data_IF_056722244574
#
_entry.id   IF_056722244574
#
_cell.length_a   1.000
_cell.length_b   1.000
_cell.length_c   1.000
_cell.angle_alpha   90.00
_cell.angle_beta   90.00
_cell.angle_gamma   90.00
#
_symmetry.space_group_name_H-M   'P 1'
#
loop_
_entity.id
_entity.type
_entity.pdbx_description
1 polymer ?
#
# COMPACT_ATOMS: atom_id res chain seq x y z
N UNK A 1 43.99 1.27 -4.50
CA UNK A 1 43.01 1.27 -4.76
C UNK A 1 41.93 0.33 -3.44
N UNK A 2 42.05 1.23 -2.73
CA UNK A 2 41.19 1.07 -1.54
C UNK A 2 39.92 0.54 -1.12
N UNK A 3 39.64 -0.71 -1.30
CA UNK A 3 38.36 -0.96 -0.95
C UNK A 3 37.71 -0.65 0.78
N UNK A 4 37.11 -0.04 0.59
CA UNK A 4 36.37 0.46 2.33
C UNK A 4 35.22 -1.10 2.01
N UNK A 5 35.67 -1.87 2.85
CA UNK A 5 34.93 -2.62 2.68
C UNK A 5 33.76 -2.20 4.60
N UNK A 6 32.86 -1.58 3.77
CA UNK A 6 31.72 -1.41 5.11
C UNK A 6 30.80 -2.19 5.77
N UNK A 7 30.66 -2.06 6.95
CA UNK A 7 30.41 -3.11 7.52
C UNK A 7 29.05 -3.35 7.17
N UNK A 8 28.47 -4.77 7.10
CA UNK A 8 26.88 -5.22 7.17
C UNK A 8 26.25 -5.40 8.59
N UNK A 9 25.44 -4.09 8.17
CA UNK A 9 24.69 -3.51 9.41
C UNK A 9 23.97 -2.31 9.17
N UNK A 10 24.15 -1.22 7.98
CA UNK A 10 23.98 -0.07 8.23
C UNK A 10 23.01 -0.52 7.30
N UNK A 11 21.73 -0.33 7.65
CA UNK A 11 20.38 0.07 7.15
C UNK A 11 20.31 0.74 5.67
N UNK A 12 20.84 1.78 5.78
CA UNK A 12 20.88 2.71 4.82
C UNK A 12 21.69 1.47 3.07
N UNK A 13 22.28 0.97 3.45
CA UNK A 13 22.78 -0.10 2.65
C UNK A 13 22.03 -1.52 2.71
N UNK A 14 21.18 -1.82 3.46
CA UNK A 14 20.16 -3.06 2.82
C UNK A 14 19.49 -2.57 2.90
N UNK A 15 18.86 -1.19 2.72
CA UNK A 15 17.75 -0.68 1.54
C UNK A 15 18.03 0.05 0.33
N UNK A 16 19.52 -0.07 -0.62
CA UNK A 16 20.05 0.23 -1.89
C UNK A 16 20.25 -0.98 -1.88
N UNK A 17 20.39 -1.89 -1.55
CA UNK A 17 21.02 -3.33 -1.85
C UNK A 17 20.19 -4.63 -1.64
N UNK A 18 18.56 -4.43 -0.95
CA UNK A 18 17.32 -5.35 -0.86
C UNK A 18 17.20 -6.15 -2.36
N UNK A 19 17.73 -5.65 -3.82
CA UNK A 19 17.28 -6.86 -4.57
C UNK A 19 18.27 -7.83 -4.65
N UNK A 20 19.30 -7.84 -4.23
CA UNK A 20 20.48 -8.75 -4.11
C UNK A 20 20.26 -9.80 -3.15
N UNK A 21 19.87 -8.65 -1.77
CA UNK A 21 19.73 -10.33 -0.72
C UNK A 21 18.54 -11.04 -0.75
N UNK A 22 17.08 -9.89 -1.45
CA UNK A 22 16.24 -10.66 -0.52
C UNK A 22 15.86 -12.37 -1.53
N UNK A 23 16.00 -11.82 -2.66
CA UNK A 23 16.02 -13.56 -2.73
C UNK A 23 16.75 -14.86 -2.22
N UNK A 24 18.19 -14.31 -1.51
CA UNK A 24 18.94 -15.36 -1.06
C UNK A 24 18.43 -15.49 0.56
N UNK A 25 17.70 -14.54 1.02
CA UNK A 25 16.04 -14.59 2.25
C UNK A 25 15.50 -15.29 1.96
N UNK A 26 14.79 -15.20 0.93
CA UNK A 26 13.11 -15.55 0.34
C UNK A 26 14.10 -17.45 0.18
N UNK A 27 15.40 -18.12 -0.04
CA UNK A 27 15.51 -18.89 -0.33
C UNK A 27 16.29 -19.62 1.28
N UNK A 28 16.96 -18.65 1.91
CA UNK A 28 16.88 -19.06 3.58
C UNK A 28 15.46 -19.91 4.09
N UNK A 29 14.47 -18.74 4.01
CA UNK A 29 13.03 -18.76 4.86
C UNK A 29 12.64 -19.84 3.98
N UNK A 30 12.64 -20.34 3.13
CA UNK A 30 11.67 -21.52 2.26
C UNK A 30 12.64 -22.81 2.56
N UNK A 31 13.64 -22.47 2.90
CA UNK A 31 14.79 -23.65 3.19
C UNK A 31 14.46 -24.25 4.93
N UNK A 32 14.31 -23.55 5.50
CA UNK A 32 14.05 -23.63 7.06
C UNK A 32 12.17 -24.02 7.00
N UNK A 33 11.48 -23.38 6.27
CA UNK A 33 10.06 -23.70 6.03
C UNK A 33 9.97 -24.92 6.04
N UNK A 34 10.51 -25.84 5.12
CA UNK A 34 10.90 -27.15 4.15
C UNK A 34 11.00 -27.70 5.27
N UNK A 35 12.20 -27.63 5.88
CA UNK A 35 12.82 -28.63 6.83
C UNK A 35 12.34 -28.71 8.37
N UNK A 36 11.00 -27.95 8.50
CA UNK A 36 9.81 -27.57 9.74
C UNK A 36 9.26 -28.57 8.85
N UNK A 37 8.69 -28.40 7.50
CA UNK A 37 7.76 -29.47 6.97
C UNK A 37 8.11 -30.66 7.11
N UNK A 38 9.55 -31.21 6.54
CA UNK A 38 9.78 -32.34 6.68
C UNK A 38 9.89 -32.94 8.15
N UNK A 39 9.95 -32.57 9.06
CA UNK A 39 10.63 -32.74 10.84
C UNK A 39 8.71 -33.08 10.96
N UNK A 40 7.86 -32.01 11.08
CA UNK A 40 6.67 -32.66 11.27
C UNK A 40 6.04 -33.45 10.23
N UNK A 41 5.96 -34.09 8.81
CA UNK A 41 5.84 -35.21 8.20
C UNK A 41 6.52 -36.30 9.11
N UNK A 42 7.60 -36.28 9.39
CA UNK A 42 8.18 -37.53 10.70
C UNK A 42 7.89 -37.61 11.61
N UNK A 43 6.37 -36.77 12.15
CA UNK A 43 5.98 -37.18 13.40
C UNK A 43 6.64 -35.91 14.64
N UNK A 44 7.35 -35.19 14.11
CA UNK A 44 8.13 -33.88 15.38
C UNK A 44 6.51 -33.15 15.56
N UNK A 45 6.80 -32.54 17.11
CA UNK A 45 5.41 -31.91 17.81
C UNK A 45 5.61 -30.65 17.35
N UNK A 46 4.79 -29.72 17.83
CA UNK A 46 4.32 -28.93 17.37
C UNK A 46 3.83 -28.29 15.55
N UNK A 47 2.87 -29.16 15.01
CA UNK A 47 2.07 -28.70 13.96
C UNK A 47 1.40 -27.60 13.97
N UNK A 48 1.73 -26.45 13.35
CA UNK A 48 1.14 -24.97 13.74
C UNK A 48 -0.40 -24.79 13.19
N UNK A 49 -0.88 -26.24 12.49
CA UNK A 49 -2.45 -26.51 12.25
C UNK A 49 -3.29 -27.25 12.62
N UNK A 50 -2.43 -27.52 13.73
CA UNK A 50 -3.33 -28.62 14.46
C UNK A 50 -4.53 -27.82 14.99
N UNK A 51 -5.57 -28.76 15.07
CA UNK A 51 -7.01 -28.76 15.77
C UNK A 51 -6.57 -27.65 16.95
N UNK A 52 -7.01 -26.21 17.03
CA UNK A 52 -7.48 -25.75 18.74
C UNK A 52 -7.90 -25.93 19.10
N UNK A 53 -8.44 -26.01 20.34
CA UNK A 53 -10.02 -25.74 20.57
C UNK A 53 -11.02 -24.84 20.34
N UNK A 54 -12.32 -25.04 20.77
CA UNK A 54 -13.17 -23.53 20.52
C UNK A 54 -13.03 -22.73 20.59
N UNK A 55 -12.55 -22.49 21.89
CA UNK A 55 -12.53 -21.16 22.79
C UNK A 55 -11.05 -20.17 21.72
N UNK A 56 -10.62 -20.87 20.99
CA UNK A 56 -9.36 -19.96 20.54
C UNK A 56 -9.85 -20.36 18.98
N UNK A 57 -10.67 -20.87 18.43
CA UNK A 57 -10.56 -21.25 17.32
C UNK A 57 -10.53 -19.88 16.05
N UNK A 58 -10.06 -19.99 15.14
CA UNK A 58 -9.75 -18.84 14.66
C UNK A 58 -10.88 -18.70 13.11
N UNK A 59 -11.15 -19.92 12.87
CA UNK A 59 -11.83 -20.70 11.56
C UNK A 59 -10.76 -20.21 10.31
N UNK A 60 -9.72 -20.06 10.63
CA UNK A 60 -8.35 -20.51 9.48
C UNK A 60 -8.57 -21.10 8.58
N UNK A 61 -8.27 -20.66 7.40
CA UNK A 61 -8.06 -22.45 6.31
C UNK A 61 -7.36 -23.42 6.53
N UNK A 62 -6.48 -23.42 7.58
CA UNK A 62 -5.25 -24.43 7.55
C UNK A 62 -5.50 -25.14 8.58
N UNK A 63 -6.27 -24.28 9.33
CA UNK A 63 -6.39 -24.57 11.12
C UNK A 63 -7.24 -26.05 10.87
N UNK A 64 -7.09 -27.21 11.63
CA UNK A 64 -8.06 -28.55 11.99
C UNK A 64 -7.09 -29.21 10.99
N UNK A 65 -6.32 -28.87 10.33
CA UNK A 65 -5.67 -30.08 8.41
C UNK A 65 -4.92 -30.94 9.12
N UNK A 66 -5.17 -32.00 8.34
CA UNK A 66 -4.14 -33.51 8.87
C UNK A 66 -3.06 -32.99 8.82
N UNK A 67 -1.64 -33.07 9.13
CA UNK A 67 -0.74 -33.47 9.43
C UNK A 67 -0.29 -34.41 8.40
N UNK A 68 -0.50 -35.06 8.20
CA UNK A 68 0.12 -35.72 6.89
C UNK A 68 -0.20 -36.07 5.56
N UNK A 69 -0.91 -34.60 5.46
CA UNK A 69 -1.06 -34.13 3.91
C UNK A 69 -0.54 -32.72 3.90
N UNK A 70 -0.60 -31.87 4.82
CA UNK A 70 -0.46 -30.83 4.83
C UNK A 70 1.26 -30.53 5.01
N UNK A 71 2.12 -31.11 5.89
CA UNK A 71 3.35 -31.10 6.40
C UNK A 71 4.29 -31.12 5.66
N UNK A 72 4.07 -33.14 3.88
CA UNK A 72 5.09 -33.23 3.07
C UNK A 72 4.32 -32.49 1.94
N UNK A 73 3.11 -31.53 1.85
CA UNK A 73 3.20 -30.54 0.66
C UNK A 73 3.87 -29.03 1.13
N UNK A 74 4.18 -28.85 2.30
CA UNK A 74 5.29 -27.69 3.08
C UNK A 74 6.67 -27.81 2.78
N UNK A 75 6.55 -29.48 2.99
CA UNK A 75 8.48 -30.14 2.99
C UNK A 75 8.56 -29.49 1.63
N UNK A 76 7.64 -29.95 0.19
CA UNK A 76 7.75 -29.87 -1.27
C UNK A 76 8.24 -28.61 -1.87
N UNK A 77 6.78 -27.53 -1.13
CA UNK A 77 6.84 -25.99 -1.86
C UNK A 77 8.20 -25.65 -0.71
N UNK A 78 8.21 -25.90 0.53
CA UNK A 78 9.47 -25.23 1.09
C UNK A 78 11.05 -25.58 0.06
N UNK A 79 11.28 -26.96 -0.02
CA UNK A 79 12.13 -27.10 -0.45
C UNK A 79 12.51 -27.14 -1.92
N UNK A 80 11.81 -26.61 -2.56
CA UNK A 80 11.45 -26.43 -3.82
C UNK A 80 11.67 -25.24 -4.23
N UNK A 81 10.78 -24.41 -3.85
CA UNK A 81 10.92 -22.89 -3.32
C UNK A 81 12.58 -22.38 -3.00
N UNK A 82 12.88 -23.45 -2.02
CA UNK A 82 14.42 -22.40 -1.68
C UNK A 82 15.31 -22.77 -2.95
N UNK A 83 15.70 -23.90 -4.37
CA UNK A 83 16.42 -23.92 -4.99
C UNK A 83 15.81 -23.19 -6.09
N UNK A 84 14.48 -22.72 -6.29
CA UNK A 84 13.88 -21.52 -7.11
C UNK A 84 14.41 -19.98 -6.74
N UNK A 85 14.20 -20.20 -5.27
CA UNK A 85 14.47 -18.77 -5.05
C UNK A 85 16.28 -18.38 -6.08
N UNK A 86 17.23 -19.23 -5.09
CA UNK A 86 18.61 -19.06 -5.90
C UNK A 86 18.99 -19.04 -7.33
N UNK A 87 17.73 -19.80 -7.81
CA UNK A 87 18.07 -20.34 -9.16
C UNK A 87 17.39 -18.91 -9.95
N UNK A 88 16.24 -18.14 -9.68
CA UNK A 88 16.07 -16.63 -9.50
C UNK A 88 16.65 -15.62 -9.07
N UNK A 89 17.69 -15.94 -8.34
CA UNK A 89 18.82 -14.68 -8.18
C UNK A 89 19.99 -15.23 -9.02
N UNK A 90 20.55 -16.37 -9.12
CA UNK A 90 21.62 -16.61 -9.76
C UNK A 90 21.58 -16.34 -11.23
N UNK A 91 20.44 -16.93 -12.06
CA UNK A 91 20.68 -17.19 -13.07
C UNK A 91 19.83 -15.85 -14.16
N UNK A 92 19.64 -15.84 -15.36
CA UNK A 92 19.54 -14.83 -15.91
C UNK A 92 18.14 -14.94 -16.11
N UNK A 93 16.82 -14.38 -16.04
CA UNK A 93 15.53 -14.22 -16.21
C UNK A 93 15.42 -15.05 -17.52
N UNK A 94 15.15 -15.93 -17.72
CA UNK A 94 14.50 -16.42 -18.45
C UNK A 94 12.53 -17.13 -18.50
N UNK A 95 11.53 -16.21 -19.29
CA UNK A 95 10.17 -16.95 -18.98
C UNK A 95 9.53 -16.12 -18.06
N UNK A 96 8.23 -16.02 -18.14
CA UNK A 96 7.57 -15.31 -17.45
C UNK A 96 6.89 -16.70 -16.79
N UNK A 97 7.41 -17.50 -16.70
CA UNK A 97 6.54 -19.10 -15.33
C UNK A 97 7.49 -18.98 -14.36
N UNK A 98 8.94 -18.77 -13.99
CA UNK A 98 9.40 -18.54 -12.46
C UNK A 98 8.71 -17.15 -11.96
N UNK A 99 8.54 -16.42 -12.72
CA UNK A 99 7.97 -15.21 -12.11
C UNK A 99 6.14 -15.79 -11.51
N UNK A 100 5.58 -15.73 -12.62
CA UNK A 100 4.14 -16.44 -11.97
C UNK A 100 4.40 -17.34 -10.88
N UNK A 101 5.00 -18.51 -10.74
CA UNK A 101 5.57 -19.33 -9.54
C UNK A 101 5.70 -18.61 -7.97
N UNK A 102 6.50 -17.64 -8.20
CA UNK A 102 6.93 -16.51 -7.13
C UNK A 102 5.61 -15.41 -6.56
N UNK A 103 4.89 -15.39 -8.03
CA UNK A 103 3.78 -14.68 -7.41
C UNK A 103 2.38 -15.18 -7.00
N UNK A 104 2.46 -16.68 -7.08
CA UNK A 104 1.48 -17.71 -6.52
C UNK A 104 1.72 -18.03 -5.13
N UNK A 105 3.13 -18.25 -5.27
CA UNK A 105 3.95 -18.12 -3.52
C UNK A 105 3.44 -16.80 -3.11
N UNK A 106 3.87 -15.86 -3.40
CA UNK A 106 3.56 -14.55 -2.73
C UNK A 106 2.03 -14.16 -2.12
N UNK A 107 1.59 -14.27 -3.48
CA UNK A 107 -0.04 -14.30 -2.51
C UNK A 107 -0.63 -15.47 -1.80
N UNK A 108 -0.48 -16.36 -2.27
CA UNK A 108 -1.02 -17.54 -1.18
C UNK A 108 -0.19 -17.42 0.17
N UNK A 109 1.21 -17.05 0.56
CA UNK A 109 1.83 -17.41 1.48
C UNK A 109 1.33 -15.73 2.28
N UNK A 110 1.05 -14.30 1.55
CA UNK A 110 1.00 -13.09 2.39
C UNK A 110 -0.85 -12.89 2.52
N UNK A 111 -1.75 -13.38 1.56
CA UNK A 111 -3.11 -13.03 1.61
C UNK A 111 -4.26 -14.35 1.48
N UNK A 112 -4.02 -15.29 0.78
CA UNK A 112 -4.94 -16.08 1.13
C UNK A 112 -4.82 -17.20 2.42
N UNK A 113 -3.17 -17.30 2.55
CA UNK A 113 -3.53 -18.52 4.00
C UNK A 113 -3.32 -17.41 5.66
N UNK A 114 -3.36 -16.24 5.66
CA UNK A 114 -3.09 -15.51 6.56
C UNK A 114 -4.93 -14.93 6.97
N UNK A 115 -5.17 -15.49 8.43
CA UNK A 115 -6.59 -14.87 8.79
C UNK A 115 -6.98 -13.57 9.60
N UNK A 116 -7.47 -13.14 10.17
CA UNK A 116 -7.50 -11.81 11.17
C UNK A 116 -6.52 -11.78 12.00
N UNK A 117 -5.64 -12.39 12.23
CA UNK A 117 -5.09 -12.28 13.09
C UNK A 117 -3.84 -11.43 13.04
N UNK A 118 -3.74 -11.24 11.01
CA UNK A 118 -2.78 -9.96 10.98
C UNK A 118 -3.37 -8.58 11.25
N UNK A 119 -4.64 -8.53 10.92
CA UNK A 119 -5.47 -6.88 11.38
C UNK A 119 -5.47 -6.73 12.81
N UNK A 120 -5.97 -8.12 13.67
CA UNK A 120 -5.96 -7.96 14.89
C UNK A 120 -4.70 -7.71 15.42
N UNK A 121 -3.39 -7.74 15.38
CA UNK A 121 -2.46 -7.82 15.81
C UNK A 121 -1.98 -6.08 14.99
N UNK A 122 -2.45 -5.92 14.48
CA UNK A 122 -2.37 -4.13 13.50
C UNK A 122 -3.31 -3.37 14.59
N UNK A 123 -4.57 -3.89 14.83
CA UNK A 123 -5.34 -2.90 15.63
C UNK A 123 -5.27 -2.86 17.12
N UNK A 124 -4.31 -4.05 17.86
CA UNK A 124 -4.39 -4.09 19.46
C UNK A 124 -2.54 -3.74 19.07
N UNK A 125 -2.10 -3.46 18.29
CA UNK A 125 -0.28 -3.05 18.65
C UNK A 125 -0.47 -2.15 19.43
N UNK A 126 -1.01 -0.74 19.72
CA UNK A 126 -0.96 -0.21 20.56
C UNK A 126 -1.14 -0.13 22.19
N UNK A 127 -2.21 -1.38 21.92
CA UNK A 127 -2.29 -1.88 23.58
C UNK A 127 -1.14 -2.84 23.74
N UNK A 128 -1.14 -3.61 23.18
CA UNK A 128 -0.02 -4.25 22.97
C UNK A 128 1.36 -3.60 23.71
N UNK A 129 1.77 -2.42 23.01
CA UNK A 129 3.02 -1.56 23.15
C UNK A 129 2.21 -1.13 24.47
N UNK A 130 1.91 -0.56 24.79
CA UNK A 130 1.26 0.26 26.37
C UNK A 130 1.18 -1.28 27.55
N UNK A 131 0.43 -2.45 26.85
CA UNK A 131 0.72 -3.63 27.98
C UNK A 131 2.34 -4.15 28.24
N UNK A 132 3.08 -3.98 27.04
CA UNK A 132 4.58 -4.61 27.29
C UNK A 132 5.70 -3.31 28.02
N UNK A 133 5.10 -2.22 28.36
CA UNK A 133 5.68 -1.35 29.07
C UNK A 133 4.93 -0.70 30.07
N UNK A 134 3.75 -1.15 30.76
CA UNK A 134 2.96 -1.02 31.72
C UNK A 134 2.75 -1.99 32.85
N UNK A 135 2.90 -3.52 32.19
CA UNK A 135 3.01 -4.81 32.88
C UNK A 135 1.87 -4.93 33.34
N UNK A 136 0.60 -4.23 32.84
CA UNK A 136 -0.56 -4.31 33.17
C UNK A 136 -1.79 -5.02 32.68
N UNK A 137 -1.64 -6.60 32.22
CA UNK A 137 -3.00 -7.02 31.71
C UNK A 137 -4.03 -7.02 31.40
N UNK A 138 -4.53 -6.55 30.38
CA UNK A 138 -5.87 -6.53 29.75
C UNK A 138 -6.74 -7.46 30.18
N UNK A 139 -7.81 -7.60 30.40
CA UNK A 139 -8.71 -8.99 30.93
C UNK A 139 -8.12 -9.73 30.20
N UNK A 140 -7.58 -10.11 29.40
CA UNK A 140 -6.75 -11.07 28.81
C UNK A 140 -5.99 -11.30 29.04
N UNK A 141 -5.42 -12.62 29.28
CA UNK A 141 -4.37 -13.53 30.29
C UNK A 141 -3.20 -13.26 30.07
N UNK A 142 -2.31 -12.77 29.16
CA UNK A 142 -1.68 -12.25 28.49
C UNK A 142 -1.18 -12.13 27.07
N UNK A 143 0.09 -12.23 26.54
CA UNK A 143 0.18 -12.03 25.22
C UNK A 143 0.36 -13.21 24.12
N UNK A 144 1.03 -14.65 25.27
CA UNK A 144 0.35 -15.63 24.94
C UNK A 144 -1.05 -16.04 24.27
N UNK A 145 -1.81 -15.64 25.14
CA UNK A 145 -3.02 -16.06 24.51
C UNK A 145 -3.89 -15.01 22.93
N UNK A 146 -3.30 -13.98 22.80
CA UNK A 146 -3.16 -13.42 22.01
C UNK A 146 -2.03 -14.03 20.33
N UNK A 147 -1.52 -14.45 21.06
CA UNK A 147 -0.15 -15.25 19.79
C UNK A 147 0.76 -16.11 20.51
N UNK A 148 -0.73 -16.82 20.42
CA UNK A 148 -0.54 -18.79 20.44
C UNK A 148 0.39 -19.33 18.99
N UNK A 149 0.66 -20.13 18.87
CA UNK A 149 1.71 -20.65 18.19
C UNK A 149 1.20 -21.11 16.60
N UNK A 150 0.03 -20.62 16.42
CA UNK A 150 -1.16 -20.95 15.42
C UNK A 150 -0.95 -19.42 14.47
N UNK A 151 -1.37 -18.78 15.55
CA UNK A 151 -0.92 -17.05 14.95
C UNK A 151 0.35 -16.76 14.46
N UNK A 152 1.07 -17.18 15.58
CA UNK A 152 2.75 -16.92 15.10
C UNK A 152 3.01 -17.28 13.58
N UNK A 153 2.32 -18.81 13.53
CA UNK A 153 2.73 -19.20 12.58
C UNK A 153 2.81 -18.29 11.30
N UNK A 154 1.22 -18.16 11.36
CA UNK A 154 0.44 -17.19 10.19
C UNK A 154 1.53 -15.39 10.22
N UNK A 155 2.06 -15.22 11.13
CA UNK A 155 2.76 -14.50 11.11
C UNK A 155 4.40 -14.56 9.88
N UNK A 156 4.53 -15.65 10.20
CA UNK A 156 6.14 -16.21 10.00
C UNK A 156 5.56 -16.69 8.12
N UNK A 157 4.72 -16.87 8.11
CA UNK A 157 4.11 -17.44 6.04
C UNK A 157 4.02 -15.80 5.97
N UNK A 158 3.44 -14.85 6.48
CA UNK A 158 3.16 -13.59 5.99
C UNK A 158 4.07 -13.09 5.56
N UNK A 159 5.77 -12.92 6.74
CA UNK A 159 6.50 -13.24 5.96
C UNK A 159 7.37 -13.62 4.79
N UNK A 160 7.22 -14.68 4.64
CA UNK A 160 7.68 -15.74 3.58
C UNK A 160 6.83 -15.28 2.30
N UNK A 161 5.83 -15.03 2.24
CA UNK A 161 5.09 -14.44 0.85
C UNK A 161 5.15 -12.76 0.68
N UNK A 162 6.00 -12.05 2.22
CA UNK A 162 6.67 -10.49 1.57
C UNK A 162 7.73 -10.39 0.86
N UNK A 163 8.94 -11.95 1.79
CA UNK A 163 10.14 -12.12 0.88
C UNK A 163 9.96 -12.83 -0.88
N UNK A 164 8.52 -13.38 -1.08
CA UNK A 164 8.39 -14.23 -2.55
C UNK A 164 7.90 -12.77 -2.80
N UNK A 165 7.01 -11.90 -2.86
CA UNK A 165 6.43 -10.85 -3.17
C UNK A 165 7.86 -9.81 -3.87
N UNK A 166 8.40 -9.42 -2.87
CA UNK A 166 10.38 -8.56 -3.15
C UNK A 166 10.86 -9.87 -4.26
N UNK A 167 11.19 -10.81 -4.11
CA UNK A 167 11.90 -11.93 -4.96
C UNK A 167 11.17 -11.86 -6.74
N UNK A 168 10.03 -11.90 -6.44
CA UNK A 168 9.27 -12.05 -7.61
C UNK A 168 9.51 -10.12 -8.44
N UNK A 169 9.04 -8.86 -7.94
CA UNK A 169 9.36 -7.98 -8.16
C UNK A 169 10.89 -7.51 -8.46
N UNK A 170 11.76 -7.86 -7.82
CA UNK A 170 13.40 -7.93 -8.11
C UNK A 170 13.63 -8.75 -9.60
N UNK A 171 12.88 -10.19 -9.58
CA UNK A 171 13.15 -10.88 -10.90
C UNK A 171 12.82 -9.87 -12.62
N UNK A 172 11.22 -9.82 -12.00
CA UNK A 172 10.39 -9.15 -12.82
C UNK A 172 11.40 -7.56 -13.47
N UNK A 173 11.95 -6.93 -12.76
CA UNK A 173 12.54 -5.79 -12.97
C UNK A 173 13.82 -6.52 -13.94
N UNK A 174 14.66 -7.38 -13.20
CA UNK A 174 15.55 -7.82 -14.37
C UNK A 174 14.82 -8.34 -15.67
N UNK A 175 14.04 -9.03 -15.65
CA UNK A 175 13.66 -9.62 -16.70
C UNK A 175 13.19 -8.71 -18.08
N UNK A 176 12.72 -7.18 -17.62
CA UNK A 176 12.67 -6.10 -18.12
C UNK A 176 13.63 -5.12 -18.60
N UNK A 177 14.67 -5.79 -18.07
CA UNK A 177 16.25 -4.64 -17.90
C UNK A 177 15.83 -2.86 -17.84
N UNK A 178 15.05 -2.95 -16.57
CA UNK A 178 14.84 -2.12 -16.03
C UNK A 178 15.78 -1.92 -14.50
N UNK A 179 15.85 -0.97 -14.19
CA UNK A 179 15.97 -0.79 -12.63
C UNK A 179 15.42 -1.32 -11.70
N UNK A 180 16.45 -2.43 -11.22
CA UNK A 180 16.21 -3.42 -9.80
C UNK A 180 15.91 -2.86 -8.54
N UNK A 181 16.07 -1.57 -8.66
CA UNK A 181 15.87 -0.50 -7.39
C UNK A 181 14.60 0.07 -7.45
N UNK A 182 14.23 0.83 -8.98
CA UNK A 182 13.26 1.72 -8.87
C UNK A 182 12.40 1.50 -10.07
N UNK A 183 12.39 0.64 -10.30
CA UNK A 183 11.43 -0.02 -11.75
C UNK A 183 11.56 0.78 -12.97
N UNK A 184 12.59 2.21 -13.08
CA UNK A 184 12.47 3.15 -14.13
C UNK A 184 13.34 2.51 -15.22
N UNK A 185 12.43 2.32 -16.62
CA UNK A 185 13.70 1.83 -17.53
C UNK A 185 13.98 3.24 -18.64
N UNK A 186 14.13 2.97 -19.59
CA UNK A 186 14.39 4.18 -20.72
C UNK A 186 13.62 4.89 -20.55
N UNK A 187 12.60 4.89 -21.41
CA UNK A 187 11.24 5.57 -21.16
C UNK A 187 10.04 5.13 -19.70
N UNK A 188 9.41 6.16 -18.85
CA UNK A 188 8.37 5.76 -18.09
C UNK A 188 6.99 5.55 -18.96
N UNK A 189 6.22 4.95 -18.67
CA UNK A 189 5.24 4.02 -19.04
C UNK A 189 4.24 5.78 -19.04
N UNK A 190 3.78 6.33 -19.51
CA UNK A 190 2.35 7.54 -19.78
C UNK A 190 1.61 7.78 -18.17
N UNK A 191 1.01 6.32 -18.30
CA UNK A 191 0.21 6.11 -17.09
C UNK A 191 1.11 6.00 -15.29
N UNK A 192 2.64 6.33 -15.43
CA UNK A 192 3.49 6.44 -14.51
C UNK A 192 3.85 7.84 -13.97
N UNK A 193 3.55 9.01 -15.13
CA UNK A 193 3.54 10.16 -14.84
C UNK A 193 2.53 10.45 -13.43
N UNK A 194 2.77 11.83 -12.77
CA UNK A 194 2.35 12.08 -11.88
C UNK A 194 0.98 12.58 -12.03
N UNK A 195 0.80 13.12 -13.10
CA UNK A 195 -0.01 13.84 -13.36
C UNK A 195 -1.31 12.29 -13.52
N UNK A 196 -0.92 11.39 -14.52
CA UNK A 196 -1.73 10.17 -14.19
C UNK A 196 -1.86 9.32 -13.08
N UNK A 197 -1.01 9.21 -12.42
CA UNK A 197 -0.83 8.97 -10.60
C UNK A 197 -2.09 9.41 -9.74
N UNK A 198 -1.77 10.64 -10.09
CA UNK A 198 -2.81 11.46 -9.53
C UNK A 198 -4.41 11.45 -9.82
N UNK A 199 -4.44 11.07 -10.88
CA UNK A 199 -5.85 10.95 -11.80
C UNK A 199 -6.79 9.34 -11.06
N UNK A 200 -5.80 8.41 -11.42
CA UNK A 200 -6.55 6.91 -11.16
C UNK A 200 -6.65 7.09 -9.54
N UNK A 201 -5.51 7.86 -9.41
CA UNK A 201 -5.04 7.53 -7.65
C UNK A 201 -6.41 8.04 -6.43
N UNK A 202 -7.15 9.42 -7.61
CA UNK A 202 -8.55 9.93 -7.11
C UNK A 202 -9.25 8.66 -6.64
N UNK A 203 -9.33 8.25 -7.57
CA UNK A 203 -10.51 7.00 -7.92
C UNK A 203 -10.57 5.81 -6.82
N UNK A 204 -8.90 5.39 -6.56
CA UNK A 204 -8.79 4.23 -5.92
C UNK A 204 -8.48 4.69 -4.12
N UNK A 205 -8.42 6.11 -4.12
CA UNK A 205 -9.41 6.86 -2.74
C UNK A 205 -10.58 6.60 -2.43
N UNK A 206 -11.35 6.93 -3.39
CA UNK A 206 -12.72 6.76 -3.27
C UNK A 206 -13.74 6.01 -3.49
N UNK A 207 -12.44 4.79 -3.83
CA UNK A 207 -13.48 3.60 -3.82
C UNK A 207 -12.65 2.88 -2.51
N UNK A 208 -11.51 3.22 -1.96
CA UNK A 208 -11.02 2.62 -0.56
C UNK A 208 -12.37 2.76 0.35
N UNK A 209 -12.12 4.05 0.56
CA UNK A 209 -13.21 5.28 0.88
C UNK A 209 -14.71 4.63 1.48
N UNK A 210 -15.17 4.32 0.57
CA UNK A 210 -16.64 4.04 -0.24
C UNK A 210 -16.74 2.30 0.23
N UNK A 211 -16.04 1.59 -0.05
CA UNK A 211 -15.55 0.09 0.31
C UNK A 211 -16.06 -0.33 2.08
N UNK A 212 -15.18 1.35 3.16
CA UNK A 212 -15.40 0.62 4.37
C UNK A 212 -16.49 1.44 5.15
N UNK A 213 -17.09 2.40 4.18
CA UNK A 213 -18.54 2.51 4.81
C UNK A 213 -19.30 1.98 5.50
N UNK A 214 -19.90 0.89 4.83
CA UNK A 214 -20.71 -0.23 5.27
C UNK A 214 -20.31 -1.00 6.54
N UNK A 215 -19.19 -1.36 6.52
CA UNK A 215 -18.86 -1.85 7.44
C UNK A 215 -18.90 -0.78 9.31
N UNK A 216 -18.32 0.25 9.01
CA UNK A 216 -18.78 1.47 10.37
C UNK A 216 -19.99 1.80 10.31
N UNK A 217 -20.76 1.45 9.17
CA UNK A 217 -22.29 2.01 9.73
C UNK A 217 -22.59 0.92 10.28
N UNK A 218 -22.72 -0.45 10.52
CA UNK A 218 -23.69 -1.50 10.92
C UNK A 218 -22.95 -1.44 12.44
N UNK A 219 -21.22 -1.16 12.89
CA UNK A 219 -21.19 -0.95 14.25
C UNK A 219 -21.63 0.28 14.95
N UNK A 220 -21.66 1.22 13.83
CA UNK A 220 -22.30 2.53 14.56
C UNK A 220 -23.61 2.48 14.90
N UNK A 221 -24.66 1.66 13.72
CA UNK A 221 -26.10 1.31 13.97
C UNK A 221 -26.36 0.47 15.33
N UNK A 222 -24.90 -0.50 15.36
CA UNK A 222 -25.60 -1.05 16.80
C UNK A 222 -25.10 -1.09 18.07
N UNK A 223 -24.19 -0.16 17.96
CA UNK A 223 -24.08 1.26 19.42
C UNK A 223 -25.16 1.92 19.77
N UNK A 224 -25.94 2.33 18.57
CA UNK A 224 -26.79 3.30 19.05
C UNK A 224 -28.48 2.62 19.00
N UNK A 225 -28.15 1.04 18.76
CA UNK A 225 -29.40 0.03 19.87
C UNK A 225 -29.97 0.12 17.99
N UNK A 226 -29.23 -0.29 16.70
CA UNK A 226 -30.42 -0.53 16.29
C UNK A 226 -29.87 -2.26 15.30
N UNK A 227 -30.44 -2.97 15.30
CA UNK A 227 -29.46 -4.34 15.39
C UNK A 227 -29.74 -4.62 13.54
N UNK A 228 -29.19 -3.69 12.98
CA UNK A 228 -28.77 -3.50 11.31
C UNK A 228 -28.25 -5.09 10.88
N UNK A 229 -29.16 -6.29 10.57
CA UNK A 229 -29.07 -7.42 9.96
C UNK A 229 -28.03 -8.15 10.92
N UNK A 230 -28.51 -8.17 12.29
CA UNK A 230 -28.34 -8.94 13.57
C UNK A 230 -29.59 -9.63 14.08
N UNK A 231 -29.70 -11.01 14.52
CA UNK A 231 -30.67 -10.69 15.47
C UNK A 231 -31.10 -9.88 16.51
N UNK A 232 -32.32 -9.47 17.00
CA UNK A 232 -32.50 -9.04 18.59
C UNK A 232 -31.55 -9.55 19.38
N UNK A 233 -31.61 -11.03 19.42
CA UNK A 233 -31.06 -11.82 20.36
C UNK A 233 -29.50 -11.27 20.68
N UNK A 234 -28.90 -11.24 19.39
CA UNK A 234 -27.13 -11.34 18.64
C UNK A 234 -26.88 -9.92 19.73
N UNK A 235 -27.85 -8.90 18.96
CA UNK A 235 -27.91 -7.62 19.66
C UNK A 235 -27.53 -7.07 20.86
N UNK A 236 -28.91 -7.88 21.88
CA UNK A 236 -28.91 -8.29 23.09
C UNK A 236 -27.48 -8.65 23.85
N UNK A 237 -27.48 -9.45 23.56
CA UNK A 237 -25.92 -10.61 23.89
C UNK A 237 -24.61 -9.69 23.52
N UNK A 238 -24.77 -8.64 22.71
CA UNK A 238 -23.21 -7.79 22.32
C UNK A 238 -23.64 -6.21 23.38
N UNK A 239 -24.96 -6.32 23.95
CA UNK A 239 -25.12 -5.05 24.97
C UNK A 239 -24.83 -5.88 26.67
N UNK A 240 -24.93 -7.09 26.90
CA UNK A 240 -24.73 -7.81 27.79
C UNK A 240 -23.09 -8.27 28.07
N UNK A 241 -22.46 -8.12 26.70
CA UNK A 241 -21.21 -8.47 27.26
C UNK A 241 -20.22 -7.04 27.51
N UNK A 242 -19.45 -7.17 28.28
CA UNK A 242 -18.94 -5.95 28.66
C UNK A 242 -18.26 -5.13 27.55
N UNK A 243 -18.28 -3.78 27.32
CA UNK A 243 -17.30 -3.35 26.45
C UNK A 243 -17.50 -3.62 24.96
N UNK A 244 -18.02 -4.33 24.78
CA UNK A 244 -18.20 -5.23 22.89
C UNK A 244 -18.39 -4.08 22.63
N UNK A 245 -19.65 -3.59 22.62
CA UNK A 245 -20.43 -2.11 21.54
C UNK A 245 -19.22 -1.14 21.68
N UNK A 246 -18.82 -0.68 23.14
CA UNK A 246 -18.09 0.49 23.04
C UNK A 246 -16.52 0.49 22.35
N UNK A 247 -16.09 -1.08 22.03
CA UNK A 247 -14.73 -1.37 21.43
C UNK A 247 -15.43 -1.05 19.81
N UNK A 248 -16.34 -1.39 19.66
CA UNK A 248 -17.04 -1.76 18.06
C UNK A 248 -17.06 -0.09 17.64
N UNK A 249 -17.70 0.65 18.68
CA UNK A 249 -17.52 2.02 18.04
C UNK A 249 -16.37 2.77 18.25
N UNK A 250 -15.71 2.21 18.98
CA UNK A 250 -14.13 2.48 18.89
C UNK A 250 -13.42 2.41 17.65
N UNK A 251 -13.49 0.95 16.94
CA UNK A 251 -12.95 0.58 15.87
C UNK A 251 -13.48 1.75 14.76
N UNK A 252 -14.45 1.28 14.80
CA UNK A 252 -15.25 2.33 13.83
C UNK A 252 -15.24 3.78 13.78
N UNK A 253 -15.06 4.64 14.81
CA UNK A 253 -13.95 5.60 14.78
C UNK A 253 -12.82 5.50 14.38
N UNK A 254 -12.01 5.00 14.46
CA UNK A 254 -10.58 4.70 14.08
C UNK A 254 -10.63 4.51 12.47
N UNK A 255 -11.61 3.46 11.88
CA UNK A 255 -11.77 3.00 10.54
C UNK A 255 -12.34 4.24 9.46
N UNK A 256 -13.42 5.17 10.21
CA UNK A 256 -13.33 6.62 9.83
C UNK A 256 -12.20 7.56 9.51
N UNK A 257 -11.82 7.49 10.41
CA UNK A 257 -10.61 8.50 10.72
C UNK A 257 -9.43 8.14 9.59
N UNK A 258 -9.22 6.65 9.40
CA UNK A 258 -8.46 6.18 8.79
C UNK A 258 -8.99 6.38 7.42
N UNK A 259 -10.44 6.85 6.96
CA UNK A 259 -11.00 6.56 5.69
C UNK A 259 -10.20 8.76 5.05
N UNK A 260 -10.42 9.20 6.06
CA UNK A 260 -10.38 10.62 6.00
C UNK A 260 -8.71 10.80 5.85
N UNK A 261 -8.22 9.63 6.89
CA UNK A 261 -6.48 9.91 6.19
C UNK A 261 -6.16 9.46 4.85
N UNK A 262 -7.10 8.23 4.46
CA UNK A 262 -6.91 7.91 3.23
C UNK A 262 -7.20 9.14 2.32
N UNK A 263 -7.86 9.96 2.43
CA UNK A 263 -7.92 11.32 1.39
C UNK A 263 -6.74 12.05 1.17
N UNK A 264 -5.57 12.37 2.21
CA UNK A 264 -4.32 12.49 2.52
C UNK A 264 -3.16 11.95 1.14
N UNK A 265 -3.63 10.90 0.80
CA UNK A 265 -2.69 10.38 -0.17
C UNK A 265 -2.85 11.06 -1.58
N UNK A 266 -4.38 11.99 -2.12
CA UNK A 266 -4.32 12.35 -3.16
C UNK A 266 -4.40 14.09 -3.19
N UNK A 267 -4.61 14.16 -1.31
CA UNK A 267 -4.24 15.83 -1.12
C UNK A 267 -3.23 16.45 -0.99
N UNK A 268 -3.80 17.84 -0.69
CA UNK A 268 -2.00 18.47 -0.41
C UNK A 268 -1.65 18.82 0.72
N UNK A 269 -2.47 18.29 2.02
CA UNK A 269 -1.89 18.20 3.21
C UNK A 269 -1.15 16.77 3.43
N UNK A 270 -1.44 15.63 2.52
CA UNK A 270 -0.62 14.27 2.72
C UNK A 270 0.75 14.46 2.06
N UNK A 271 1.07 15.89 1.32
CA UNK A 271 2.19 16.03 0.79
C UNK A 271 2.66 17.36 1.52
N UNK A 272 2.39 18.01 2.78
CA UNK A 272 2.79 19.11 3.25
C UNK A 272 1.69 19.46 4.59
N UNK A 273 2.72 19.50 5.53
CA UNK A 273 2.01 19.62 7.02
C UNK A 273 0.45 20.75 7.04
N UNK A 274 -0.64 20.90 6.90
CA UNK A 274 -1.61 21.40 7.26
C UNK A 274 -1.19 22.85 8.52
N UNK A 275 -1.73 23.72 8.35
CA UNK A 275 -1.56 24.56 9.35
C UNK A 275 -1.82 24.52 10.38
N UNK A 276 -2.83 24.34 10.84
CA UNK A 276 -3.08 23.30 12.06
C UNK A 276 -2.48 22.79 12.77
N UNK A 277 -1.53 22.45 12.14
CA UNK A 277 -0.52 21.44 12.86
C UNK A 277 0.65 22.32 13.67
N UNK A 278 0.65 23.00 14.45
CA UNK A 278 1.48 24.32 14.67
C UNK A 278 2.87 24.29 14.60
N UNK A 279 3.40 22.70 15.09
CA UNK A 279 4.93 22.52 14.91
C UNK A 279 5.96 22.27 14.28
N UNK A 280 4.61 21.84 12.73
CA UNK A 280 5.42 21.39 11.08
C UNK A 280 4.34 21.86 9.84
N UNK A 281 4.02 22.99 10.55
CA UNK A 281 3.16 23.15 9.19
C UNK A 281 3.82 24.07 8.60
N UNK A 282 3.97 23.57 7.37
CA UNK A 282 4.71 24.07 6.25
C UNK A 282 5.65 23.49 5.62
N UNK A 283 6.18 22.48 6.72
CA UNK A 283 7.30 21.41 6.06
C UNK A 283 6.60 20.55 5.25
N UNK A 284 7.22 19.79 4.49
CA UNK A 284 6.86 18.26 3.38
C UNK A 284 6.96 17.16 4.14
N UNK A 285 5.81 16.18 4.24
CA UNK A 285 5.74 15.35 4.86
C UNK A 285 6.68 14.27 4.14
N UNK A 286 7.49 13.69 5.06
CA UNK A 286 7.95 12.20 4.63
C UNK A 286 7.29 11.61 3.79
N UNK A 287 7.21 11.03 2.48
CA UNK A 287 6.88 9.87 1.66
C UNK A 287 6.44 8.80 2.97
N UNK A 288 7.23 8.17 3.31
CA UNK A 288 7.25 6.71 4.13
C UNK A 288 6.64 6.76 5.09
N UNK A 289 6.19 8.16 5.85
CA UNK A 289 5.13 8.06 6.93
C UNK A 289 3.56 8.12 6.35
N UNK A 290 3.08 7.94 4.88
CA UNK A 290 1.63 8.09 4.60
C UNK A 290 1.92 6.49 3.87
N UNK A 291 3.19 6.33 3.50
CA UNK A 291 3.31 4.49 2.37
C UNK A 291 3.25 3.35 3.67
N UNK A 292 4.15 3.54 4.47
CA UNK A 292 4.42 2.29 5.15
C UNK A 292 3.04 2.03 6.04
N UNK A 293 2.28 2.78 6.74
CA UNK A 293 1.29 2.93 7.48
C UNK A 293 0.05 1.99 6.56
N UNK A 294 -0.53 3.01 5.31
CA UNK A 294 -1.18 2.45 4.45
C UNK A 294 -0.73 1.07 3.68
N UNK A 295 0.66 0.83 3.51
CA UNK A 295 0.96 -0.35 2.59
C UNK A 295 -0.03 -1.20 4.08
N UNK A 296 0.68 -1.28 5.14
CA UNK A 296 0.40 -2.21 6.29
C UNK A 296 -0.88 -2.68 6.39
N UNK A 297 -1.64 -1.57 6.48
CA UNK A 297 -3.15 -1.83 6.05
C UNK A 297 -3.92 -2.08 5.01
N UNK A 298 -3.39 -2.09 3.59
CA UNK A 298 -3.91 -2.19 2.49
C UNK A 298 -3.76 -3.84 2.42
N UNK A 299 -2.56 -4.36 3.02
CA UNK A 299 -1.92 -5.68 2.78
C UNK A 299 -3.12 -6.63 4.06
N UNK A 300 -3.11 -6.03 5.03
CA UNK A 300 -3.65 -7.16 6.12
C UNK A 300 -5.33 -7.12 6.11
N UNK A 301 -5.78 -6.22 5.64
CA UNK A 301 -7.14 -5.98 5.44
C UNK A 301 -7.81 -7.17 3.86
N UNK A 302 -7.13 -7.45 3.03
CA UNK A 302 -6.90 -8.37 2.04
C UNK A 302 -7.51 -9.82 2.87
N UNK A 303 -6.93 -10.66 3.61
CA UNK A 303 -6.99 -11.96 4.24
C UNK A 303 -8.19 -11.91 5.22
N UNK A 304 -8.49 -10.69 5.92
CA UNK A 304 -9.22 -10.78 6.90
C UNK A 304 -10.61 -10.38 5.70
N UNK A 305 -10.67 -9.92 4.58
CA UNK A 305 -11.61 -9.87 3.95
C UNK A 305 -12.25 -10.82 3.68
N UNK A 306 -11.21 -11.74 2.77
CA UNK A 306 -11.17 -12.76 2.16
C UNK A 306 -11.72 -14.35 3.08
N UNK A 307 -11.54 -14.32 4.54
CA UNK A 307 -12.05 -14.69 5.45
C UNK A 307 -13.39 -14.47 5.99
N UNK A 308 -14.08 -13.37 5.91
CA UNK A 308 -15.50 -12.87 5.81
C UNK A 308 -16.04 -13.49 4.55
N UNK A 309 -15.11 -13.62 3.62
CA UNK A 309 -16.55 -14.15 2.31
C UNK A 309 -16.43 -15.85 2.16
N UNK A 310 -15.68 -16.31 3.27
CA UNK A 310 -15.79 -17.73 3.36
C UNK A 310 -16.76 -18.44 4.68
N UNK A 311 -17.22 -17.06 5.52
CA UNK A 311 -17.59 -17.93 6.23
C UNK A 311 -19.17 -17.48 5.63
N UNK A 312 -20.38 -17.74 6.84
CA UNK A 312 -21.40 -18.54 6.25
C UNK A 312 -22.03 -17.15 6.28
N UNK A 313 -22.88 -16.57 5.05
CA UNK A 313 -24.06 -15.62 5.50
C UNK A 313 -24.99 -15.73 6.31
N UNK A 314 -25.13 -15.71 7.38
CA UNK A 314 -26.33 -16.71 7.80
C UNK A 314 -27.67 -15.35 8.29
N UNK A 315 -29.14 -16.00 7.77
CA UNK A 315 -30.13 -14.76 6.80
C UNK A 315 -30.63 -13.77 8.22
N UNK A 316 -30.52 -14.56 9.38
CA UNK A 316 -30.54 -13.04 10.60
C UNK A 316 -29.40 -12.26 11.04
N UNK A 317 -28.27 -12.68 10.53
CA UNK A 317 -27.12 -12.05 10.97
C UNK A 317 -25.86 -11.36 10.01
N UNK A 318 -26.55 -11.39 9.08
CA UNK A 318 -25.76 -11.35 7.43
C UNK A 318 -24.43 -10.13 7.79
N UNK A 319 -24.88 -9.42 8.46
CA UNK A 319 -24.28 -8.03 8.86
C UNK A 319 -23.13 -8.14 9.45
N UNK A 320 -22.76 -9.40 9.98
CA UNK A 320 -21.33 -10.07 11.49
C UNK A 320 -20.36 -10.01 10.33
N UNK A 321 -20.63 -10.68 8.82
CA UNK A 321 -19.69 -10.96 7.94
C UNK A 321 -19.35 -9.73 6.50
N UNK A 322 -21.20 -10.04 6.05
CA UNK A 322 -21.14 -9.52 4.59
C UNK A 322 -20.62 -8.29 4.39
N UNK A 323 -20.87 -7.27 5.63
CA UNK A 323 -19.91 -5.70 4.97
C UNK A 323 -18.19 -5.98 5.43
N UNK A 324 -17.73 -7.44 5.79
CA UNK A 324 -16.10 -7.22 5.88
C UNK A 324 -15.81 -8.20 4.81
N UNK A 325 -16.56 -8.45 3.83
CA UNK A 325 -15.96 -8.64 2.35
C UNK A 325 -15.54 -8.00 1.17
N UNK A 326 -16.25 -6.72 1.75
CA UNK A 326 -15.33 -5.51 0.98
C UNK A 326 -14.09 -5.14 1.56
N UNK A 327 -13.64 -5.37 2.76
CA UNK A 327 -12.26 -5.21 2.99
C UNK A 327 -11.06 -5.78 1.75
N UNK A 328 -11.57 -6.93 1.27
CA UNK A 328 -10.77 -7.16 -0.07
C UNK A 328 -10.87 -6.33 -1.16
N UNK A 329 -11.52 -5.13 -1.18
CA UNK A 329 -11.71 -4.01 -2.41
C UNK A 329 -11.03 -2.63 -1.59
N UNK A 330 -11.36 -2.84 -0.04
CA UNK A 330 -10.58 -1.77 0.86
C UNK A 330 -9.37 -1.82 0.60
N UNK A 331 -8.65 -3.12 0.61
CA UNK A 331 -7.54 -3.43 0.85
C UNK A 331 -6.77 -2.90 -0.57
N UNK A 332 -7.42 -3.40 -1.59
CA UNK A 332 -6.48 -3.65 -2.67
C UNK A 332 -6.81 -1.66 -3.02
N UNK A 333 -7.84 -0.94 -3.18
CA UNK A 333 -8.03 0.04 -3.74
C UNK A 333 -6.87 1.02 -2.59
N UNK A 334 -6.54 0.88 -1.31
CA UNK A 334 -5.81 1.27 -0.62
C UNK A 334 -4.02 1.28 -1.18
N UNK A 335 -3.80 -0.01 -1.47
CA UNK A 335 -2.55 -0.37 -1.95
C UNK A 335 -2.49 0.55 -3.13
N UNK A 336 -3.45 0.46 -4.35
CA UNK A 336 -3.28 1.00 -5.36
C UNK A 336 -2.90 2.58 -4.81
N UNK A 337 -3.73 3.13 -4.22
CA UNK A 337 -3.79 4.44 -3.82
C UNK A 337 -2.31 5.13 -3.56
N UNK A 338 -1.77 3.89 -2.31
CA UNK A 338 -0.62 4.03 -2.17
C UNK A 338 0.40 3.71 -2.78
N UNK A 339 0.23 2.78 -3.69
CA UNK A 339 1.26 3.29 -4.88
C UNK A 339 1.11 3.93 -5.53
N UNK A 340 0.10 5.05 -6.05
CA UNK A 340 -0.69 6.31 -6.61
C UNK A 340 0.48 7.32 -6.38
N UNK A 341 0.91 7.62 -4.49
CA UNK A 341 1.00 8.30 -4.26
C UNK A 341 2.74 8.47 -4.34
N UNK A 342 3.38 7.40 -3.99
CA UNK A 342 4.46 6.72 -4.29
C UNK A 342 5.54 6.95 -5.51
N UNK A 343 4.35 7.01 -6.95
CA UNK A 343 5.11 6.99 -7.93
C UNK A 343 4.79 8.81 -8.11
N UNK A 344 3.85 9.74 -7.37
CA UNK A 344 4.14 10.92 -7.89
C UNK A 344 5.31 11.43 -6.78
N UNK A 345 5.41 10.78 -5.80
CA UNK A 345 6.58 11.32 -4.46
C UNK A 345 8.12 10.57 -4.46
N UNK A 346 7.91 9.81 -5.49
CA UNK A 346 9.50 9.40 -5.96
C UNK A 346 10.74 10.53 -6.34
N UNK A 347 11.36 10.42 -5.96
CA UNK A 347 12.18 11.39 -6.23
C UNK A 347 13.69 10.93 -7.36
N UNK A 348 14.78 11.56 -7.61
CA UNK A 348 15.69 10.57 -8.34
C UNK A 348 16.50 9.57 -7.71
N UNK A 349 16.61 8.53 -8.72
CA UNK A 349 17.12 7.37 -7.61
C UNK A 349 18.34 7.08 -7.50
N UNK A 350 19.16 6.86 -6.35
CA UNK A 350 20.25 6.77 -6.27
C UNK A 350 20.96 5.54 -6.95
N UNK A 351 20.42 4.63 -7.47
CA UNK A 351 21.37 3.79 -8.12
C UNK A 351 21.30 3.81 -9.75
N UNK A 352 20.55 4.39 -10.70
CA UNK A 352 20.14 4.65 -12.22
C UNK A 352 20.34 5.77 -12.58
N UNK A 353 20.24 6.98 -11.67
CA UNK A 353 19.87 8.46 -11.69
C UNK A 353 18.97 8.78 -11.93
N UNK A 354 17.87 8.39 -12.89
CA UNK A 354 16.90 8.59 -13.16
C UNK A 354 15.51 9.09 -12.78
N UNK A 355 15.13 10.11 -12.39
CA UNK A 355 13.70 11.31 -12.14
C UNK A 355 13.82 12.58 -12.27
N UNK A 356 12.54 13.05 -11.44
CA UNK A 356 12.64 14.71 -11.39
C UNK A 356 13.91 14.76 -10.71
N UNK A 357 14.98 15.37 -11.17
CA UNK A 357 15.48 16.67 -10.52
C UNK A 357 15.15 17.69 -10.03
N UNK A 358 15.19 18.07 -8.77
CA UNK A 358 14.43 19.24 -7.91
C UNK A 358 14.50 20.43 -9.08
N UNK A 359 13.52 21.16 -8.88
CA UNK A 359 13.11 22.14 -10.33
C UNK A 359 14.41 23.06 -10.41
N UNK A 360 15.59 23.55 -9.15
CA UNK A 360 16.62 24.34 -10.06
C UNK A 360 17.13 24.21 -10.44
N UNK A 361 17.83 22.93 -11.57
CA UNK A 361 18.23 22.90 -12.71
C UNK A 361 17.39 23.24 -14.22
N UNK A 362 16.15 23.14 -14.15
CA UNK A 362 15.54 23.65 -15.26
C UNK A 362 15.54 25.06 -15.99
N UNK A 363 16.05 25.53 -14.42
CA UNK A 363 16.06 27.33 -14.69
C UNK A 363 17.67 27.28 -15.27
N UNK A 364 18.56 26.76 -14.81
CA UNK A 364 20.16 26.92 -15.08
C UNK A 364 20.17 26.33 -16.56
N UNK A 365 19.42 25.49 -17.29
CA UNK A 365 19.65 24.96 -18.60
C UNK A 365 18.92 26.60 -19.73
N UNK A 366 18.16 26.90 -19.02
CA UNK A 366 17.40 28.29 -19.69
C UNK A 366 18.33 29.63 -19.82
N UNK A 367 19.19 29.75 -18.84
CA UNK A 367 20.45 30.69 -18.69
C UNK A 367 21.05 30.88 -19.20
N UNK A 368 21.81 29.68 -19.87
CA UNK A 368 23.12 28.82 -20.06
C UNK A 368 23.52 29.11 -21.51
N UNK A 369 21.82 29.13 -22.30
CA UNK A 369 21.48 28.70 -23.39
C UNK A 369 21.65 30.03 -24.70
N UNK A 370 22.08 31.36 -24.23
CA UNK A 370 21.83 32.75 -24.51
C UNK A 370 22.92 33.25 -24.37
N UNK A 371 24.21 33.39 -24.57
CA UNK A 371 25.50 34.00 -24.53
C UNK A 371 26.69 33.19 -25.22
N UNK A 372 26.42 33.01 -26.32
CA UNK A 372 27.56 32.84 -26.87
C UNK A 372 27.42 33.68 -28.74
N UNK A 373 28.19 34.70 -28.69
CA UNK A 373 29.02 34.80 -30.27
C UNK A 373 27.98 35.53 -31.45
N UNK A 374 27.75 36.69 -31.54
CA UNK A 374 27.67 37.59 -32.30
C UNK A 374 28.74 38.28 -32.42
N UNK A 375 29.43 37.80 -33.64
CA UNK A 375 30.33 38.84 -34.74
C UNK A 375 29.86 38.98 -35.95
N UNK A 376 29.97 40.50 -35.89
CA UNK A 376 29.69 40.96 -37.49
C UNK A 376 30.96 40.89 -38.55
N UNK A 377 30.30 40.99 -39.53
CA UNK A 377 31.04 41.46 -40.48
C UNK A 377 30.45 41.28 -41.80
N UNK A 378 29.99 42.69 -42.82
CA UNK A 378 29.94 42.44 -44.14
C UNK A 378 28.61 42.83 -44.86
N UNK A 379 28.58 43.42 -45.19
CA UNK A 379 26.88 44.53 -45.79
C UNK A 379 27.63 43.96 -47.58
N UNK A 380 27.03 43.23 -48.77
CA UNK A 380 26.11 44.63 -49.63
C UNK A 380 24.79 44.78 -50.18
N UNK A 381 24.09 44.97 -50.27
CA UNK A 381 23.09 45.58 -51.39
C UNK A 381 22.70 45.02 -52.19
N UNK A 382 21.04 45.13 -52.32
CA UNK A 382 20.27 45.39 -53.24
C UNK A 382 19.00 45.96 -53.18
N UNK A 383 17.83 47.02 -52.98
CA UNK A 383 17.43 48.06 -54.21
C UNK A 383 15.94 47.15 -54.12
N UNK A 384 14.83 48.35 -53.61
CA UNK A 384 13.78 49.17 -54.69
C UNK A 384 12.73 48.88 -55.00
N UNK A 385 11.68 49.54 -54.57
CA UNK A 385 10.85 50.14 -54.35
C UNK A 385 9.25 50.39 -53.88
N UNK A 386 8.86 52.12 -53.65
CA UNK A 386 7.45 52.47 -53.70
C UNK A 386 6.11 51.99 -53.16
N UNK A 387 5.99 52.89 -52.49
CA UNK A 387 5.44 53.96 -52.08
C UNK A 387 3.92 54.31 -52.68
N UNK A 388 2.95 54.76 -52.12
CA UNK A 388 1.73 55.70 -52.17
C UNK A 388 0.85 55.56 -51.50
N UNK A 389 0.49 56.95 -50.44
CA UNK A 389 -0.55 58.17 -49.79
C UNK A 389 -1.79 57.55 -49.54
N UNK A 390 -2.70 58.12 -49.18
CA UNK A 390 -3.04 59.58 -48.05
C UNK A 390 -3.82 59.44 -46.96
N UNK A 391 -3.95 60.69 -46.60
CA UNK A 391 -4.39 61.79 -45.70
C UNK A 391 -5.84 61.54 -45.28
N UNK A 392 -6.74 61.77 -44.27
CA UNK A 392 -7.26 63.19 -43.59
C UNK A 392 -7.68 63.20 -42.28
N UNK A 393 -7.27 63.84 -41.44
CA UNK A 393 -7.63 64.48 -40.13
C UNK A 393 -9.17 64.49 -39.81
N UNK A 394 -10.36 64.39 -38.94
CA UNK A 394 -10.16 65.38 -37.77
C UNK A 394 -11.34 65.01 -37.34
N UNK A 395 -11.87 64.60 -35.98
CA UNK A 395 -12.37 65.46 -34.52
C UNK A 395 -13.48 65.83 -34.48
N UNK A 396 -14.65 65.56 -33.09
CA UNK A 396 -15.22 66.41 -32.57
C UNK A 396 -16.79 65.90 -32.51
N UNK A 397 -17.47 65.61 -31.91
CA UNK A 397 -17.78 65.90 -30.56
C UNK A 397 -19.03 65.76 -30.15
N UNK A 398 -19.72 65.40 -29.27
CA UNK A 398 -21.43 65.95 -28.27
C UNK A 398 -22.36 65.11 -29.07
N UNK A 399 -23.55 64.55 -28.33
CA UNK A 399 -23.88 64.75 -27.27
C UNK A 399 -25.11 64.15 -26.95
N UNK A 400 -25.17 63.26 -25.61
CA UNK A 400 -26.59 63.04 -24.49
C UNK A 400 -27.49 64.32 -24.53
N UNK A 401 -28.48 63.53 -24.70
CA UNK A 401 -29.34 63.26 -23.63
C UNK A 401 -30.94 62.43 -23.68
N UNK A 402 -31.63 61.32 -22.80
CA UNK A 402 -33.10 61.78 -22.55
C UNK A 402 -33.69 60.34 -22.47
N UNK A 403 -34.13 59.67 -21.49
CA UNK A 403 -35.18 58.68 -21.05
C UNK A 403 -36.05 58.50 -21.90
N UNK A 404 -36.58 57.40 -21.88
CA UNK A 404 -37.98 56.69 -21.25
C UNK A 404 -37.74 54.70 -21.26
N UNK A 405 -38.32 54.00 -20.46
CA UNK A 405 -39.19 53.29 -20.56
C UNK A 405 -40.40 53.08 -20.71
N UNK A 406 -41.00 52.20 -22.02
CA UNK A 406 -41.83 51.23 -20.94
C UNK A 406 -41.59 49.70 -21.37
N UNK A 407 -42.14 48.92 -20.20
CA UNK A 407 -42.50 47.71 -20.65
C UNK A 407 -43.76 47.23 -21.53
N UNK A 408 -43.42 46.16 -22.17
CA UNK A 408 -44.50 45.44 -22.09
C UNK A 408 -43.90 44.06 -22.78
N UNK A 409 -44.46 43.09 -21.94
CA UNK A 409 -44.54 41.17 -22.48
C UNK A 409 -43.45 40.90 -22.03
#
# INVERSE_FOLDING_TARGET
MIRYAVPPGDARYMRKNWPSWTGYATAGWSLLYGVLGVYWSFGGAGYPFAHVPDDRATASILEGTPVDVVAPVMATIGLAGAVLAVAMTRMRPRGSVLQAIAAVLAVGLALVIPDYTLIAVVALSPAIVVFAFTGVPGAQGGIGDILYWHRVNLVILFIGGVLWAATAIAYHRRSRNVCVSCGRGASEPAWQSPTAALRWGKWAVGIAVAANLPYEFTRVAWYFGWPVGISDDFHQMMADTPGMLEMGLGLAVMGLAGGVLTHGLVHRWGEIYPRWIWFKAGKRVPPLLAIIPASIVAVVLVPAGLMNAQLPLDGDNWAINAPGILWVVWGAALGTATYAYYLRRRTTCARCGRGVTCRSDALAGRSSGSREGSRRAGSPARALRRSRTRSVRSARAGSHPGAAHPTYE
#
